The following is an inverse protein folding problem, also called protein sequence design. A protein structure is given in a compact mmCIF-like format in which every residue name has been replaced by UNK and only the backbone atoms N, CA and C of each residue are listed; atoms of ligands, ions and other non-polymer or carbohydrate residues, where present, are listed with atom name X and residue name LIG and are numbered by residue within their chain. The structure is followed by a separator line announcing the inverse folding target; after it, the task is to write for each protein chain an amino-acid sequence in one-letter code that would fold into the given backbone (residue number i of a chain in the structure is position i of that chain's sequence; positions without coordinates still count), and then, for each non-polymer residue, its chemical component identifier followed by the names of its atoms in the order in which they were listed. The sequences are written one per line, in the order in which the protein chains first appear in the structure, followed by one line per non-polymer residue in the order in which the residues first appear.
data_IF_898720658055
#
_entry.id   IF_898720658055
#
_cell.length_a   1.000
_cell.length_b   1.000
_cell.length_c   1.000
_cell.angle_alpha   90.00
_cell.angle_beta   90.00
_cell.angle_gamma   90.00
#
_symmetry.space_group_name_H-M   'P 1'
#
loop_
_entity.id
_entity.type
_entity.pdbx_description
1 polymer ?
#
# COMPACT_ATOMS: atom_id res chain seq x y z
N UNK A 1 26.21 3.32 -24.28
CA UNK A 1 24.92 3.25 -24.29
C UNK A 1 23.89 2.35 -22.87
N UNK A 2 24.29 3.15 -22.42
CA UNK A 2 23.30 3.00 -20.57
C UNK A 2 21.96 2.90 -20.85
N UNK A 3 21.12 2.47 -21.16
CA UNK A 3 19.81 2.53 -21.14
C UNK A 3 19.06 1.77 -19.73
N UNK A 4 19.42 3.15 -18.81
CA UNK A 4 19.02 3.75 -17.53
C UNK A 4 16.87 3.59 -17.94
N UNK A 5 16.87 1.80 -17.78
CA UNK A 5 15.34 1.34 -17.56
C UNK A 5 15.01 1.98 -16.43
N UNK A 6 14.38 3.50 -17.06
CA UNK A 6 13.37 4.05 -16.12
C UNK A 6 12.19 3.23 -16.13
N UNK A 7 12.02 1.97 -15.14
CA UNK A 7 11.08 1.23 -15.03
C UNK A 7 10.06 2.24 -14.74
N UNK A 8 9.25 2.65 -15.69
CA UNK A 8 7.90 3.62 -15.44
C UNK A 8 6.83 2.56 -14.54
N UNK A 9 6.77 3.36 -13.29
CA UNK A 9 6.07 2.95 -11.98
C UNK A 9 4.54 2.06 -12.88
N UNK A 10 4.22 0.86 -12.17
CA UNK A 10 3.24 0.60 -13.26
C UNK A 10 2.06 0.95 -12.55
N UNK A 11 2.12 1.96 -11.32
CA UNK A 11 1.16 2.39 -10.65
C UNK A 11 1.07 3.51 -9.79
N UNK A 12 -0.11 4.14 -9.95
CA UNK A 12 -0.13 5.87 -8.86
C UNK A 12 -0.86 4.93 -7.68
N UNK A 13 -0.72 5.54 -6.73
CA UNK A 13 -1.06 5.61 -5.53
C UNK A 13 -1.62 6.60 -4.80
N UNK A 14 -2.93 6.48 -4.04
CA UNK A 14 -3.13 7.67 -3.34
C UNK A 14 -4.46 7.37 -1.80
N UNK A 15 -4.09 7.29 -0.89
CA UNK A 15 -4.60 6.81 0.24
C UNK A 15 -5.51 8.10 0.58
N UNK A 16 -7.08 8.01 0.47
CA UNK A 16 -8.04 8.61 0.80
C UNK A 16 -8.87 8.41 2.10
N UNK A 17 -8.94 9.38 2.65
CA UNK A 17 -9.63 9.81 3.63
C UNK A 17 -11.26 9.75 3.32
N UNK A 18 -12.27 8.76 3.78
CA UNK A 18 -13.54 8.87 3.25
C UNK A 18 -14.04 9.24 4.38
N UNK A 19 -13.60 9.87 5.81
CA UNK A 19 -14.60 9.92 6.99
C UNK A 19 -14.29 9.07 7.80
N UNK A 20 -15.41 7.87 7.39
CA UNK A 20 -15.21 6.51 8.30
C UNK A 20 -13.97 5.44 8.33
N UNK A 21 -13.52 5.54 7.60
CA UNK A 21 -12.42 4.98 6.66
C UNK A 21 -11.59 5.03 6.26
N UNK A 22 -10.16 4.54 6.11
CA UNK A 22 -9.14 4.78 5.33
C UNK A 22 -9.23 4.18 3.91
N UNK A 23 -9.44 4.56 2.46
CA UNK A 23 -9.59 3.62 1.59
C UNK A 23 -8.07 3.99 0.88
N UNK A 24 -7.67 2.70 -0.27
CA UNK A 24 -6.19 3.07 -1.22
C UNK A 24 -6.96 3.06 -2.57
N UNK A 25 -6.57 4.50 -3.16
CA UNK A 25 -6.76 4.32 -4.90
C UNK A 25 -5.85 3.83 -5.76
N UNK A 26 -5.47 2.71 -6.01
CA UNK A 26 -4.66 1.98 -6.72
C UNK A 26 -5.13 2.32 -8.44
N UNK A 27 -4.14 3.10 -9.28
CA UNK A 27 -4.18 3.03 -10.46
C UNK A 27 -3.39 2.20 -11.37
N UNK A 28 -3.80 1.78 -12.43
CA UNK A 28 -2.84 0.88 -13.57
C UNK A 28 -2.49 1.94 -13.86
N UNK A 29 -1.26 2.74 -14.48
CA UNK A 29 -0.68 3.37 -15.30
C UNK A 29 -0.50 2.84 -16.62
N UNK A 30 -0.01 1.35 -17.11
CA UNK A 30 0.42 0.55 -18.12
C UNK A 30 -0.77 0.21 -19.01
N UNK A 31 0.07 0.22 -20.00
CA UNK A 31 -0.89 -0.73 -21.09
C UNK A 31 -1.11 -1.73 -20.89
N UNK A 32 -0.81 -2.49 -19.62
CA UNK A 32 -1.41 -3.98 -19.65
C UNK A 32 -2.04 -3.98 -18.36
N UNK A 33 -2.62 -5.49 -18.75
CA UNK A 33 -3.13 -5.75 -17.43
C UNK A 33 -2.52 -6.22 -16.61
N UNK A 34 -2.92 -5.90 -15.00
CA UNK A 34 -2.22 -6.82 -13.67
C UNK A 34 -3.01 -7.28 -13.16
N UNK A 35 -2.76 -9.25 -12.85
CA UNK A 35 -3.25 -9.67 -12.72
C UNK A 35 -2.76 -10.33 -10.74
N UNK A 36 -3.58 -10.45 -9.67
CA UNK A 36 -3.12 -11.25 -8.65
C UNK A 36 -2.63 -10.08 -7.94
N UNK A 37 -3.45 -8.81 -7.92
CA UNK A 37 -2.64 -7.58 -7.09
C UNK A 37 -2.76 -7.87 -6.11
N UNK A 38 -1.54 -7.75 -4.79
CA UNK A 38 -1.44 -7.78 -3.48
C UNK A 38 -0.82 -7.29 -2.79
N UNK A 39 -1.59 -6.25 -1.92
CA UNK A 39 -0.76 -5.20 -1.22
C UNK A 39 -0.50 -5.81 0.36
N UNK A 40 0.57 -5.80 0.29
CA UNK A 40 1.74 -7.12 1.17
C UNK A 40 0.95 -6.36 3.15
N UNK A 41 1.90 -4.94 3.18
CA UNK A 41 1.62 -4.60 4.40
C UNK A 41 2.01 -3.09 4.11
N UNK A 42 1.45 -2.76 5.43
CA UNK A 42 2.28 -0.89 6.04
C UNK A 42 2.37 -1.07 6.84
N UNK A 43 4.16 -0.79 7.14
CA UNK A 43 4.14 -1.46 8.57
C UNK A 43 4.23 0.40 9.11
N UNK A 44 3.71 0.08 10.43
CA UNK A 44 3.38 1.05 11.16
C UNK A 44 4.38 0.83 12.52
N UNK A 45 5.75 2.08 11.96
CA UNK A 45 6.43 1.80 13.36
C UNK A 45 6.11 2.64 14.12
N UNK A 46 6.06 1.72 15.45
CA UNK A 46 5.69 2.15 17.08
C UNK A 46 7.12 3.64 17.22
N UNK A 47 6.08 4.85 17.40
CA UNK A 47 6.76 5.66 17.91
C UNK A 47 7.14 5.72 19.27
N UNK A 48 6.49 5.19 20.20
CA UNK A 48 7.06 4.97 21.75
C UNK A 48 7.97 4.59 21.71
N UNK A 49 8.52 3.56 21.21
CA UNK A 49 9.68 2.56 21.51
C UNK A 49 11.18 3.20 20.72
N UNK A 50 11.35 3.62 21.47
CA UNK A 50 12.86 3.97 21.36
C UNK A 50 13.54 2.80 21.17
N UNK A 51 14.23 2.60 20.06
CA UNK A 51 14.62 1.32 19.52
C UNK A 51 14.11 0.65 18.60
N UNK A 52 12.91 1.32 18.18
CA UNK A 52 12.44 0.73 16.90
C UNK A 52 12.19 -0.85 16.29
N UNK A 53 11.73 -1.54 17.74
CA UNK A 53 10.80 -3.23 17.95
C UNK A 53 10.64 -3.34 16.49
N UNK A 54 10.01 -4.61 16.09
CA UNK A 54 8.90 -5.22 15.45
C UNK A 54 7.49 -4.36 15.39
N UNK A 55 7.48 -3.98 14.09
CA UNK A 55 6.08 -3.45 14.25
C UNK A 55 5.12 -4.38 14.80
N UNK A 56 4.28 -4.27 15.63
CA UNK A 56 3.73 -5.59 16.48
C UNK A 56 2.00 -5.11 14.95
N UNK A 57 1.60 -3.58 15.11
CA UNK A 57 0.44 -3.39 14.05
C UNK A 57 0.80 -3.45 12.29
N UNK A 58 0.44 -3.78 11.25
CA UNK A 58 -0.04 -3.89 10.24
C UNK A 58 -1.15 -3.31 9.59
N UNK A 59 -1.07 -2.89 8.06
CA UNK A 59 -2.25 -2.44 7.82
C UNK A 59 -2.24 -3.28 6.60
N UNK A 60 -3.09 -4.18 6.25
CA UNK A 60 -3.80 -4.75 4.73
C UNK A 60 -4.81 -4.19 4.40
N UNK A 61 -4.75 -4.65 3.18
CA UNK A 61 -6.12 -4.34 1.97
C UNK A 61 -6.19 -5.25 1.67
N UNK A 62 -7.38 -5.19 1.07
CA UNK A 62 -7.82 -6.38 -0.15
C UNK A 62 -7.11 -7.02 -1.20
N UNK A 63 -7.08 -8.31 -1.70
CA UNK A 63 -6.56 -8.84 -2.80
C UNK A 63 -7.47 -8.06 -3.98
N UNK A 64 -6.79 -7.78 -5.14
CA UNK A 64 -7.33 -7.46 -6.55
C UNK A 64 -6.87 -8.40 -7.53
N UNK A 65 -7.91 -8.97 -8.19
CA UNK A 65 -7.74 -10.34 -8.92
C UNK A 65 -7.28 -9.71 -10.52
N UNK A 66 -7.89 -8.56 -10.80
CA UNK A 66 -6.99 -8.05 -11.69
C UNK A 66 -7.30 -5.98 -12.11
N UNK A 67 -6.17 -5.54 -12.58
CA UNK A 67 -6.74 -3.64 -12.69
C UNK A 67 -6.22 -4.10 -14.48
N UNK A 68 -7.45 -3.01 -15.04
CA UNK A 68 -7.10 -3.18 -16.35
C UNK A 68 -6.42 -1.86 -16.74
N UNK A 69 -5.22 -1.81 -17.77
CA UNK A 69 -4.85 -0.27 -18.21
C UNK A 69 -5.76 0.61 -18.09
N UNK A 70 -5.16 1.57 -17.39
CA UNK A 70 -5.42 2.89 -17.01
C UNK A 70 -6.86 2.66 -16.29
N UNK A 71 -6.93 1.82 -15.56
CA UNK A 71 -8.05 1.12 -14.37
C UNK A 71 -7.66 1.77 -13.45
N UNK A 72 -8.24 2.04 -12.43
CA UNK A 72 -8.44 2.33 -11.18
C UNK A 72 -9.08 0.87 -10.42
N UNK A 73 -8.53 0.74 -9.30
CA UNK A 73 -9.30 -0.25 -7.99
C UNK A 73 -9.26 0.73 -7.01
N UNK A 74 -10.37 0.55 -5.85
CA UNK A 74 -10.55 1.28 -4.53
C UNK A 74 -10.56 0.08 -3.55
N UNK A 75 -9.39 0.16 -2.56
CA UNK A 75 -9.77 -0.64 -1.51
C UNK A 75 -9.70 -0.68 0.02
N UNK A 76 -10.70 -0.84 0.41
CA UNK A 76 -10.83 -1.18 2.37
C UNK A 76 -9.27 -1.68 2.80
N UNK A 77 -8.86 -0.56 3.97
CA UNK A 77 -7.61 -0.82 4.80
C UNK A 77 -8.36 -1.54 6.16
N UNK A 78 -7.20 -2.72 6.19
CA UNK A 78 -8.01 -2.74 7.66
C UNK A 78 -6.98 -2.98 8.76
N UNK A 79 -6.90 -2.60 9.87
CA UNK A 79 -5.63 -2.74 10.79
C UNK A 79 -5.67 -4.29 11.50
N UNK A 80 -3.97 -4.75 11.23
CA UNK A 80 -3.95 -6.10 11.81
C UNK A 80 -2.66 -5.73 13.25
N UNK A 81 -2.93 -6.69 14.30
CA UNK A 81 -2.21 -5.83 15.38
C UNK A 81 -2.05 -7.67 15.85
N UNK A 82 -0.87 -8.13 15.98
CA UNK A 82 -0.17 -9.36 16.39
C UNK A 82 -1.12 -10.72 15.34
N UNK A 83 -0.97 -10.61 14.27
CA UNK A 83 -1.47 -11.17 13.28
C UNK A 83 -3.46 -11.43 13.49
N UNK A 84 -3.84 -10.42 13.74
CA UNK A 84 -5.27 -10.53 14.14
C UNK A 84 -5.74 -9.30 13.54
N UNK A 85 -6.95 -9.33 12.83
CA UNK A 85 -7.52 -8.28 12.83
C UNK A 85 -8.31 -7.64 13.62
N UNK A 86 -8.63 -6.06 14.13
CA UNK A 86 -8.52 -5.30 15.06
C UNK A 86 -10.00 -4.42 14.95
N UNK A 87 -10.68 -4.20 16.01
CA UNK A 87 -12.01 -3.57 16.38
C UNK A 87 -11.66 -2.22 15.96
N UNK A 88 -12.59 -1.35 15.50
CA UNK A 88 -12.61 0.12 15.11
C UNK A 88 -12.06 1.00 16.42
N UNK A 89 -12.20 0.46 17.56
CA UNK A 89 -11.53 1.20 18.92
C UNK A 89 -9.97 1.14 18.94
N UNK A 90 -9.62 0.00 18.18
CA UNK A 90 -8.02 -0.28 18.25
C UNK A 90 -7.73 -0.21 16.82
N UNK A 91 -8.57 0.43 15.55
CA UNK A 91 -7.93 0.67 14.35
C UNK A 91 -6.90 2.02 14.35
N UNK A 92 -6.25 1.62 13.94
CA UNK A 92 -4.80 2.49 13.75
C UNK A 92 -4.75 2.95 12.01
N UNK A 93 -5.91 3.16 10.91
CA UNK A 93 -6.25 3.50 9.67
C UNK A 93 -5.81 5.19 9.71
N UNK A 94 -6.43 5.82 10.49
CA UNK A 94 -5.88 7.16 11.03
C UNK A 94 -4.89 7.47 10.43
N UNK A 95 -3.72 7.14 11.38
CA UNK A 95 -1.95 6.94 11.07
C UNK A 95 -1.41 6.74 9.76
N UNK A 96 -2.52 6.76 8.41
CA UNK A 96 -2.58 6.93 7.00
C UNK A 96 -2.63 8.06 6.74
N UNK A 97 -3.87 9.07 7.38
CA UNK A 97 -4.48 10.14 6.94
C UNK A 97 -3.19 11.42 6.75
N UNK A 98 -3.13 11.41 5.80
CA UNK A 98 -2.08 12.99 5.10
C UNK A 98 -2.41 14.10 6.47
N UNK A 99 -0.83 14.18 6.94
CA UNK A 99 -1.33 15.06 8.00
C UNK A 99 -0.02 16.32 7.17
N UNK A 100 -0.04 17.34 6.93
CA UNK A 100 0.48 18.81 6.15
C UNK A 100 1.58 18.72 7.32
N UNK A 101 2.89 18.41 6.25
CA UNK A 101 4.50 18.61 6.95
C UNK A 101 4.68 17.72 8.22
N UNK A 102 3.97 16.61 8.12
CA UNK A 102 4.57 14.92 8.69
C UNK A 102 4.72 14.19 7.54
N UNK A 103 6.33 13.95 7.70
CA UNK A 103 6.93 12.92 7.05
C UNK A 103 6.35 11.39 7.76
N UNK A 104 6.26 10.99 6.79
CA UNK A 104 5.83 9.44 7.37
C UNK A 104 6.85 8.42 6.70
N UNK A 105 7.15 7.43 8.06
CA UNK A 105 8.11 6.37 7.85
C UNK A 105 7.64 5.13 7.34
N UNK A 106 6.61 5.11 6.52
CA UNK A 106 5.16 3.92 6.33
C UNK A 106 5.94 3.91 4.95
N UNK A 107 5.41 2.53 4.53
CA UNK A 107 6.37 1.76 3.41
C UNK A 107 5.07 0.83 2.97
N UNK A 108 4.43 1.00 1.35
CA UNK A 108 3.63 -0.09 0.73
C UNK A 108 4.56 -1.17 -0.25
N UNK A 109 4.48 -2.64 0.29
CA UNK A 109 5.15 -3.79 -0.33
C UNK A 109 3.93 -3.94 -1.30
N UNK A 110 3.94 -3.98 -2.38
CA UNK A 110 2.97 -4.29 -3.52
C UNK A 110 3.07 -5.26 -4.24
N UNK A 111 2.86 -6.34 -4.48
CA UNK A 111 3.17 -7.71 -5.65
C UNK A 111 1.95 -7.78 -6.31
N UNK A 112 2.23 -7.93 -8.37
CA UNK A 112 1.58 -8.42 -8.92
C UNK A 112 1.86 -9.34 -9.88
N UNK A 113 1.14 -9.95 -10.62
CA UNK A 113 1.12 -10.70 -11.66
C UNK A 113 1.72 -9.87 -12.99
N UNK A 114 2.24 -9.82 -14.07
CA UNK A 114 2.61 -9.04 -15.27
C UNK A 114 2.10 -9.98 -16.05
N UNK A 115 2.40 -9.56 -17.99
CA UNK A 115 1.60 -10.43 -19.17
C UNK A 115 2.35 -10.99 -18.89
N UNK A 116 3.56 -11.54 -18.88
CA UNK A 116 4.42 -12.64 -18.84
C UNK A 116 4.19 -13.69 -17.72
N UNK A 117 2.86 -14.00 -16.80
CA UNK A 117 2.50 -14.14 -15.73
C UNK A 117 3.97 -14.45 -14.38
N UNK A 118 4.61 -13.19 -14.79
CA UNK A 118 5.62 -13.42 -13.99
C UNK A 118 5.89 -11.85 -12.50
N UNK A 119 6.10 -13.05 -11.65
CA UNK A 119 5.51 -12.53 -10.07
C UNK A 119 6.75 -10.98 -10.26
N UNK A 120 6.02 -9.88 -10.02
CA UNK A 120 6.56 -8.23 -9.48
C UNK A 120 6.39 -8.09 -8.42
N UNK A 121 7.46 -7.15 -7.71
CA UNK A 121 7.55 -6.45 -6.35
C UNK A 121 8.14 -5.27 -6.30
N UNK A 122 7.29 -4.49 -5.64
CA UNK A 122 7.39 -2.82 -5.35
C UNK A 122 7.52 -2.31 -3.76
N UNK A 123 8.42 -1.51 -3.81
CA UNK A 123 8.52 -0.74 -2.24
C UNK A 123 7.94 0.36 -2.31
N UNK A 124 7.04 0.79 -2.29
CA UNK A 124 6.71 3.15 -2.16
C UNK A 124 6.17 3.31 -1.02
N UNK A 125 7.72 4.09 -0.67
CA UNK A 125 7.24 4.59 0.77
C UNK A 125 5.72 5.98 0.17
N UNK A 126 5.46 6.05 1.61
CA UNK A 126 4.01 6.80 1.85
C UNK A 126 4.11 7.77 3.07
N UNK A 127 4.90 8.77 2.40
CA UNK A 127 5.40 10.48 2.67
C UNK A 127 6.37 11.00 1.43
N UNK A 128 5.88 12.12 1.76
CA UNK A 128 6.97 13.20 1.32
C UNK A 128 7.16 14.27 1.92
#
# INVERSE_FOLDING_TARGET
MSVSSNTDKPFTLRLVDSGSTVVLELTNRGDQTLKSVEILSIFLKDLETLGGGPSQAHIRFATIESIQPRGMAVLSARTWIDGKPVDADRDQLARLKEIEGQVKPYVLDISWQDADEKMRFQRIPLGH
#
